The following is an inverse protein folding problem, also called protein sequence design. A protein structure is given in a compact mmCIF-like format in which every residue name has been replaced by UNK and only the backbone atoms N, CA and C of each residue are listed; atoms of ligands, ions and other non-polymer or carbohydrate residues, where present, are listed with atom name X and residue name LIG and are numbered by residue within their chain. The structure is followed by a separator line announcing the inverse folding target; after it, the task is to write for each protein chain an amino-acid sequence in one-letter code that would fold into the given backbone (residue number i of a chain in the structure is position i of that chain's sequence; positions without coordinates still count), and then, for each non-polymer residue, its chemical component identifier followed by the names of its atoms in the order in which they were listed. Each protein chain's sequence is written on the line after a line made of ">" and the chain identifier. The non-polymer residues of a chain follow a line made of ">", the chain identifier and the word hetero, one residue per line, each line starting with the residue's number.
data_IF_105324254080
#
_entry.id   IF_105324254080
#
_cell.length_a   1.000
_cell.length_b   1.000
_cell.length_c   1.000
_cell.angle_alpha   90.00
_cell.angle_beta   90.00
_cell.angle_gamma   90.00
#
_symmetry.space_group_name_H-M   'P 1'
#
loop_
_entity.id
_entity.type
_entity.pdbx_description
1 polymer ?
#
# COMPACT_ATOMS: atom_id res chain seq x y z
N UNK A 1 6.67 -11.88 -8.56
CA UNK A 1 6.24 -11.17 -7.88
C UNK A 1 5.23 -12.82 -6.94
N UNK A 2 4.83 -13.40 -7.86
CA UNK A 2 3.36 -14.04 -7.21
C UNK A 2 4.07 -15.10 -6.41
N UNK A 3 4.95 -15.87 -7.31
CA UNK A 3 5.74 -16.85 -6.18
C UNK A 3 6.07 -16.18 -4.65
N UNK A 4 6.89 -15.51 -4.71
CA UNK A 4 7.01 -14.89 -3.35
C UNK A 4 6.44 -14.15 -2.66
N UNK A 5 5.24 -14.03 -2.90
CA UNK A 5 4.06 -13.67 -2.46
C UNK A 5 3.17 -14.62 -1.46
N UNK A 6 3.33 -16.04 -2.22
CA UNK A 6 2.86 -17.28 -1.98
C UNK A 6 3.52 -18.03 -0.52
N UNK A 7 5.07 -17.90 -0.92
CA UNK A 7 5.85 -18.57 -0.55
C UNK A 7 6.45 -17.75 1.20
N UNK A 8 5.95 -16.57 1.06
CA UNK A 8 6.11 -15.21 2.14
C UNK A 8 4.87 -16.09 3.21
N UNK A 9 3.36 -16.21 2.38
CA UNK A 9 2.59 -16.25 3.38
C UNK A 9 2.42 -17.88 3.19
N UNK A 10 2.64 -18.73 2.91
CA UNK A 10 3.53 -20.54 3.28
C UNK A 10 4.34 -20.69 4.69
N UNK A 11 5.16 -19.67 4.76
CA UNK A 11 5.99 -19.39 6.47
C UNK A 11 5.29 -18.95 7.18
N UNK A 12 3.77 -18.12 7.09
CA UNK A 12 2.93 -17.78 8.25
C UNK A 12 2.91 -16.56 8.54
N UNK A 13 3.72 -15.65 7.38
CA UNK A 13 3.63 -14.42 7.66
C UNK A 13 2.33 -13.60 6.84
N UNK A 14 1.88 -12.31 7.39
CA UNK A 14 0.45 -12.03 7.08
C UNK A 14 1.32 -10.98 6.06
N UNK A 15 0.30 -11.03 5.09
CA UNK A 15 1.18 -9.82 3.69
C UNK A 15 0.02 -9.16 3.25
N UNK A 16 -0.02 -7.36 3.81
CA UNK A 16 -0.50 -6.20 3.12
C UNK A 16 -0.23 -5.76 1.48
N UNK A 17 -1.79 -5.56 1.02
CA UNK A 17 -1.27 -5.24 -0.48
C UNK A 17 -1.84 -3.49 0.12
N UNK A 18 -0.60 -2.39 -0.15
CA UNK A 18 -0.62 -1.24 0.58
C UNK A 18 -0.68 -0.29 -0.98
N UNK A 19 -1.68 0.44 -1.47
CA UNK A 19 -1.64 1.53 -2.87
C UNK A 19 -2.03 2.46 -2.95
N UNK A 20 -1.40 3.61 -3.57
CA UNK A 20 -2.15 4.75 -3.50
C UNK A 20 -3.28 4.44 -4.60
N UNK A 21 -3.87 3.86 -5.26
CA UNK A 21 -5.07 3.57 -6.11
C UNK A 21 -5.91 3.78 -5.02
N UNK A 22 -7.41 4.90 -6.35
CA UNK A 22 -8.28 5.16 -5.13
C UNK A 22 -9.30 3.83 -5.35
N UNK A 23 -10.30 3.98 -4.09
CA UNK A 23 -10.51 3.06 -3.32
C UNK A 23 -11.95 2.46 -4.29
N UNK A 24 -12.49 3.45 -4.77
CA UNK A 24 -13.59 3.65 -5.98
C UNK A 24 -12.75 2.28 -7.03
N UNK A 25 -11.60 2.31 -6.97
CA UNK A 25 -10.89 1.16 -8.50
C UNK A 25 -11.06 -0.04 -7.31
N UNK A 26 -11.28 -0.46 -6.17
CA UNK A 26 -11.41 -1.69 -5.73
C UNK A 26 -11.69 -2.77 -6.29
N UNK A 27 -13.04 -2.56 -7.39
CA UNK A 27 -13.29 -4.04 -7.26
C UNK A 27 -12.61 -4.34 -9.06
N UNK A 28 -11.91 -3.17 -9.45
CA UNK A 28 -11.11 -3.85 -10.76
C UNK A 28 -9.64 -4.02 -10.06
N UNK A 29 -8.94 -3.32 -9.00
CA UNK A 29 -7.82 -4.22 -8.55
C UNK A 29 -7.80 -5.30 -7.57
N UNK A 30 -8.88 -5.70 -7.42
CA UNK A 30 -9.41 -7.02 -6.83
C UNK A 30 -9.21 -7.77 -7.53
N UNK A 31 -9.88 -8.19 -8.99
CA UNK A 31 -9.68 -8.84 -9.93
C UNK A 31 -8.86 -8.95 -10.84
N UNK A 32 -8.07 -7.89 -10.94
CA UNK A 32 -6.73 -7.77 -11.80
C UNK A 32 -5.91 -8.31 -10.85
N UNK A 33 -5.54 -8.62 -10.17
CA UNK A 33 -5.28 -9.80 -8.83
C UNK A 33 -5.20 -10.58 -8.58
N UNK A 34 -6.57 -11.36 -8.42
CA UNK A 34 -6.80 -12.59 -8.21
C UNK A 34 -6.96 -13.27 -9.86
N UNK A 35 -6.59 -12.46 -11.08
CA UNK A 35 -6.52 -13.42 -12.29
C UNK A 35 -5.29 -13.63 -12.68
N UNK A 36 -4.07 -12.68 -11.74
CA UNK A 36 -2.39 -13.23 -12.09
C UNK A 36 -2.16 -13.99 -10.93
N UNK A 37 -2.98 -14.09 -9.76
CA UNK A 37 -2.36 -15.43 -8.97
C UNK A 37 -2.64 -15.27 -7.67
N UNK A 38 -3.28 -13.53 -7.52
CA UNK A 38 -2.71 -13.29 -5.83
C UNK A 38 -3.99 -13.76 -4.99
N UNK A 39 -3.74 -14.26 -4.30
CA UNK A 39 -5.00 -14.95 -3.07
C UNK A 39 -4.75 -14.61 -1.85
N UNK A 40 -5.84 -14.48 -0.98
CA UNK A 40 -5.82 -14.23 0.80
C UNK A 40 -4.48 -13.29 1.31
N UNK A 41 -4.57 -12.42 0.98
CA UNK A 41 -3.92 -11.14 1.15
C UNK A 41 -4.46 -11.06 2.32
N UNK A 42 -4.24 -10.37 3.72
CA UNK A 42 -4.65 -10.08 4.97
C UNK A 42 -5.43 -8.82 5.03
N UNK A 43 -5.04 -8.07 4.03
CA UNK A 43 -5.86 -6.55 3.95
C UNK A 43 -5.08 -6.16 2.48
N UNK A 44 -6.34 -5.65 1.95
CA UNK A 44 -6.05 -4.85 0.54
C UNK A 44 -5.84 -3.43 0.62
N UNK A 45 -4.98 -2.35 1.14
CA UNK A 45 -5.78 -0.54 1.73
C UNK A 45 -5.26 0.25 0.56
N UNK A 46 -6.17 0.69 -0.31
CA UNK A 46 -6.03 1.40 -0.81
C UNK A 46 -6.38 2.59 -0.57
N UNK A 47 -6.04 3.76 -1.24
CA UNK A 47 -6.28 5.40 -0.72
C UNK A 47 -7.37 5.51 -0.69
N UNK A 48 -8.33 5.94 0.76
CA UNK A 48 -9.56 6.50 0.53
C UNK A 48 -8.99 7.92 0.38
N UNK A 49 -9.86 8.26 -0.79
CA UNK A 49 -9.94 9.83 -0.84
C UNK A 49 -11.78 10.11 -1.47
N UNK A 50 -11.89 11.26 -0.98
CA UNK A 50 -13.34 11.72 -1.70
C UNK A 50 -13.32 11.55 -3.28
N UNK A 51 -12.61 10.67 -4.04
CA UNK A 51 -12.41 10.83 -4.85
C UNK A 51 -13.39 9.67 -6.46
N UNK A 52 -14.17 9.60 -5.30
CA UNK A 52 -15.47 8.82 -6.22
C UNK A 52 -16.90 9.69 -6.24
N UNK A 53 -16.92 10.80 -5.20
CA UNK A 53 -18.46 11.13 -4.97
C UNK A 53 -18.82 12.82 -4.85
N UNK A 54 -17.66 13.32 -4.58
CA UNK A 54 -18.28 14.77 -4.02
C UNK A 54 -17.70 16.10 -4.44
N UNK A 55 -16.51 16.52 -5.63
CA UNK A 55 -16.37 17.85 -5.67
C UNK A 55 -16.07 18.88 -4.61
N UNK A 56 -15.97 18.07 -3.24
CA UNK A 56 -15.97 19.20 -2.15
C UNK A 56 -15.09 18.85 -1.06
N UNK A 57 -13.52 19.60 -0.99
CA UNK A 57 -12.64 19.47 0.00
C UNK A 57 -13.00 19.43 1.08
N UNK A 58 -13.30 18.50 2.09
CA UNK A 58 -13.03 18.81 3.69
C UNK A 58 -11.71 19.64 4.00
N UNK A 59 -11.64 21.00 4.72
CA UNK A 59 -10.58 20.93 4.98
C UNK A 59 -9.72 20.48 5.72
N UNK A 60 -9.97 19.32 6.41
CA UNK A 60 -9.20 18.43 7.59
C UNK A 60 -9.37 16.70 6.82
N UNK A 61 -9.81 16.66 6.09
CA UNK A 61 -9.52 15.55 5.01
C UNK A 61 -8.68 15.98 3.66
N UNK A 62 -8.51 17.55 3.43
CA UNK A 62 -7.22 17.88 1.90
C UNK A 62 -6.04 17.72 2.89
N UNK A 63 -6.00 18.04 4.03
CA UNK A 63 -4.49 17.36 4.36
C UNK A 63 -4.34 15.94 4.18
N UNK A 64 -5.01 14.96 4.03
CA UNK A 64 -4.83 13.61 3.25
C UNK A 64 -4.34 13.54 1.77
N UNK A 65 -5.89 13.80 1.07
CA UNK A 65 -5.42 14.02 -0.11
C UNK A 65 -4.21 15.00 -1.13
N UNK A 66 -3.67 16.17 -0.10
CA UNK A 66 -2.70 16.65 -1.06
C UNK A 66 -1.24 15.56 0.13
N UNK A 67 -1.41 15.18 0.96
CA UNK A 67 -0.35 13.99 1.33
C UNK A 67 0.52 13.44 0.19
N UNK A 68 1.65 13.78 0.21
CA UNK A 68 3.07 12.59 -0.73
C UNK A 68 1.98 11.39 -1.06
N UNK A 69 2.73 10.41 -1.54
CA UNK A 69 2.12 8.60 -1.90
C UNK A 69 3.38 8.26 -0.29
N UNK A 70 4.21 9.28 -0.04
CA UNK A 70 5.41 8.69 1.00
C UNK A 70 4.44 8.56 2.79
N UNK A 71 3.89 9.61 2.36
CA UNK A 71 3.18 10.43 3.62
C UNK A 71 2.09 9.28 4.00
N UNK A 72 1.26 8.90 3.24
CA UNK A 72 0.24 8.69 2.89
C UNK A 72 0.63 6.80 3.76
N UNK A 73 1.21 6.22 3.10
CA UNK A 73 1.86 4.53 3.29
C UNK A 73 2.68 4.71 4.24
N UNK A 74 3.03 6.22 5.00
CA UNK A 74 3.60 5.88 5.98
C UNK A 74 2.62 5.91 7.70
N UNK A 75 1.50 6.70 7.15
CA UNK A 75 0.42 6.45 8.24
C UNK A 75 -0.15 4.84 7.96
N UNK A 76 -0.59 4.35 6.79
CA UNK A 76 -1.40 3.58 7.26
C UNK A 76 -0.58 2.26 7.74
N UNK A 77 1.54 2.25 7.70
CA UNK A 77 2.18 1.25 8.26
C UNK A 77 2.19 1.85 9.88
N UNK A 78 1.78 2.73 10.62
CA UNK A 78 1.87 3.10 11.48
C UNK A 78 0.56 2.73 12.16
N UNK A 79 -0.27 2.73 11.26
CA UNK A 79 -1.40 2.07 11.70
C UNK A 79 -1.52 0.03 12.24
N UNK A 80 -0.70 -0.19 11.11
CA UNK A 80 -0.74 -1.95 11.39
C UNK A 80 0.58 -1.77 12.59
N UNK A 81 1.35 -1.22 12.99
CA UNK A 81 2.13 -1.27 14.26
C UNK A 81 1.27 -0.86 15.57
N UNK A 82 0.06 0.12 15.37
CA UNK A 82 -0.33 0.11 16.76
C UNK A 82 -1.53 -0.89 16.96
N UNK A 83 -1.60 -1.41 15.82
CA UNK A 83 -2.58 -2.68 15.74
C UNK A 83 -1.68 -4.14 16.09
N UNK A 84 -0.07 -3.87 16.32
CA UNK A 84 0.53 -4.88 17.09
C UNK A 84 1.45 -5.70 16.36
N UNK A 85 1.36 -5.54 15.13
CA UNK A 85 1.98 -5.88 14.08
C UNK A 85 3.22 -5.49 14.05
N UNK A 86 4.32 -6.64 13.59
CA UNK A 86 6.00 -6.59 13.46
C UNK A 86 5.86 -6.11 12.02
N UNK A 87 6.57 -4.88 11.50
CA UNK A 87 6.41 -4.98 9.81
C UNK A 87 8.38 -5.51 9.50
N UNK A 88 7.81 -6.74 9.07
CA UNK A 88 9.13 -7.45 8.80
C UNK A 88 10.36 -6.93 7.20
N UNK A 89 9.28 -6.86 6.57
CA UNK A 89 9.55 -6.49 5.13
C UNK A 89 8.68 -5.62 4.37
N UNK A 90 9.37 -4.62 3.81
CA UNK A 90 8.18 -3.77 2.19
C UNK A 90 9.27 -3.59 1.14
N UNK A 91 7.97 -4.28 0.09
CA UNK A 91 8.74 -4.50 -0.90
C UNK A 91 7.70 -3.12 -2.13
N UNK A 92 8.64 -2.47 -2.99
CA UNK A 92 7.93 -1.43 -3.42
C UNK A 92 8.88 -1.43 -4.74
N UNK A 93 8.41 -0.44 -5.93
CA UNK A 93 8.92 -0.36 -6.99
C UNK A 93 9.35 1.58 -7.03
N UNK A 94 8.69 2.24 -6.11
CA UNK A 94 9.34 3.84 -5.70
C UNK A 94 9.88 4.07 -4.31
N UNK A 95 10.55 4.81 -4.29
CA UNK A 95 11.30 5.30 -2.97
C UNK A 95 10.03 5.91 -2.16
N UNK A 96 9.13 6.37 -2.50
CA UNK A 96 7.80 7.11 -2.03
C UNK A 96 6.96 5.79 -0.99
N UNK A 97 7.42 4.45 -1.81
CA UNK A 97 6.66 3.08 -0.97
C UNK A 97 6.89 3.03 0.30
N UNK A 98 8.50 2.93 0.04
CA UNK A 98 9.50 2.39 0.93
C UNK A 98 10.04 3.35 2.35
N UNK A 99 10.25 4.44 2.33
CA UNK A 99 10.95 5.69 2.88
C UNK A 99 9.54 6.12 3.89
N UNK A 100 9.65 6.92 4.59
CA UNK A 100 8.58 7.73 5.70
C UNK A 100 9.11 7.34 7.00
N UNK A 101 8.49 7.72 8.15
CA UNK A 101 8.36 7.69 9.39
C UNK A 101 8.21 6.21 10.48
N UNK A 102 7.68 5.38 9.42
CA UNK A 102 7.22 3.75 9.67
C UNK A 102 8.00 2.71 8.99
N UNK A 103 9.22 2.43 9.05
CA UNK A 103 9.77 1.38 8.33
C UNK A 103 9.68 0.18 8.56
N UNK A 104 9.89 -0.72 8.23
CA UNK A 104 10.24 -2.37 8.21
C UNK A 104 11.33 -2.69 8.69
N UNK A 105 12.01 -3.88 8.88
CA UNK A 105 13.28 -4.52 9.02
C UNK A 105 14.15 -4.38 8.08
N UNK A 106 13.08 -4.80 6.95
CA UNK A 106 14.24 -5.14 5.62
C UNK A 106 13.41 -4.22 4.29
N UNK A 107 13.93 -3.61 3.68
CA UNK A 107 13.07 -2.57 2.30
C UNK A 107 14.10 -3.70 0.93
N UNK A 108 12.94 -3.67 0.10
CA UNK A 108 13.42 -4.26 -0.75
C UNK A 108 12.99 -3.40 -1.82
N UNK A 109 13.75 -2.44 -2.91
CA UNK A 109 13.59 -1.83 -4.08
C UNK A 109 13.24 -2.67 -4.95
N UNK A 110 12.14 -2.75 -5.75
CA UNK A 110 11.71 -2.74 -7.36
C UNK A 110 12.65 -1.14 -8.37
N UNK A 111 13.24 -2.36 -9.44
CA UNK A 111 13.57 -1.38 -10.62
C UNK A 111 12.51 -0.87 -11.10
N UNK A 112 12.39 0.41 -11.04
CA UNK A 112 11.11 0.91 -12.11
C UNK A 112 11.74 2.09 -13.06
N UNK A 113 12.07 2.05 -14.23
CA UNK A 113 12.46 3.10 -14.95
C UNK A 113 11.70 3.87 -15.61
N UNK A 114 10.66 3.51 -15.43
CA UNK A 114 9.20 4.13 -16.64
C UNK A 114 9.15 5.63 -15.83
N UNK A 115 9.37 5.78 -14.50
CA UNK A 115 8.70 7.13 -13.71
C UNK A 115 9.02 7.15 -12.17
N UNK A 116 9.05 8.23 -11.66
CA UNK A 116 9.62 8.76 -10.69
C UNK A 116 8.12 9.58 -9.72
N UNK A 117 7.99 8.66 -8.65
CA UNK A 117 7.14 9.62 -7.44
C UNK A 117 7.76 10.13 -6.35
N UNK A 118 7.59 11.58 -5.88
CA UNK A 118 7.96 12.18 -4.79
C UNK A 118 7.19 12.09 -4.01
#
# INVERSE_FOLDING_TARGET
>A
MVHLFHHIRTRGLKVFVLSSRAECLREATVGNLINVGYHGWTELILRSVYSCLLGISSPLLCYLSTCSAEKYKAVEREKMVKEGYRLWGIVGSQWSSLGGYTTARRIFKLPNPLYYEY
#
